data_IF_910079667131
#
_entry.id   IF_910079667131
#
_cell.length_a   1.000
_cell.length_b   1.000
_cell.length_c   1.000
_cell.angle_alpha   90.00
_cell.angle_beta   90.00
_cell.angle_gamma   90.00
#
_symmetry.space_group_name_H-M   'P 1'
#
loop_
_entity.id
_entity.type
_entity.pdbx_description
1 polymer ?
#
# COMPACT_ATOMS: atom_id res chain seq x y z
N UNK A 1 -14.77 -35.77 15.43
CA UNK A 1 -14.72 -35.34 14.11
C UNK A 1 -13.44 -35.16 13.32
N UNK A 2 -12.68 -34.82 13.69
CA UNK A 2 -11.46 -34.41 12.99
C UNK A 2 -10.44 -35.82 13.02
N UNK A 3 -10.05 -35.99 14.06
CA UNK A 3 -9.52 -37.66 14.45
C UNK A 3 -10.74 -39.09 14.04
N UNK A 4 -11.45 -38.92 14.01
CA UNK A 4 -12.64 -39.71 14.31
C UNK A 4 -13.39 -39.84 12.43
N UNK A 5 -13.12 -38.69 11.86
CA UNK A 5 -14.12 -39.05 10.58
C UNK A 5 -15.56 -38.88 10.54
N UNK A 6 -15.93 -38.70 11.76
CA UNK A 6 -17.34 -39.35 11.78
C UNK A 6 -18.39 -37.46 12.35
N UNK A 7 -19.47 -37.95 11.44
CA UNK A 7 -20.38 -36.71 12.26
C UNK A 7 -21.55 -37.19 12.34
N UNK A 8 -22.83 -36.57 13.63
CA UNK A 8 -23.83 -37.08 14.00
C UNK A 8 -24.95 -36.02 14.03
N UNK A 9 -25.71 -35.91 13.07
CA UNK A 9 -26.60 -34.70 13.07
C UNK A 9 -27.41 -34.51 14.65
N UNK A 10 -27.02 -33.63 14.94
CA UNK A 10 -28.12 -33.07 16.22
C UNK A 10 -29.10 -33.90 16.36
N UNK A 11 -29.53 -34.63 17.09
CA UNK A 11 -31.28 -35.40 17.15
C UNK A 11 -31.34 -37.09 16.33
N UNK A 12 -30.62 -36.83 16.18
CA UNK A 12 -30.09 -38.68 14.73
C UNK A 12 -28.94 -39.57 15.58
N UNK A 13 -29.78 -40.65 15.98
CA UNK A 13 -28.46 -42.19 16.30
C UNK A 13 -27.19 -41.87 15.25
N UNK A 14 -27.64 -41.69 14.56
CA UNK A 14 -26.85 -42.56 12.96
C UNK A 14 -25.70 -41.52 12.43
N UNK A 15 -24.43 -42.27 13.05
CA UNK A 15 -23.00 -41.76 12.59
C UNK A 15 -22.73 -41.76 11.09
N UNK A 16 -22.15 -40.69 10.37
CA UNK A 16 -22.08 -40.99 8.75
C UNK A 16 -20.56 -40.53 9.28
N UNK A 17 -19.61 -41.72 8.09
CA UNK A 17 -18.42 -41.41 7.91
C UNK A 17 -18.00 -40.44 6.82
N UNK A 18 -17.12 -39.86 7.04
CA UNK A 18 -16.73 -38.75 6.25
C UNK A 18 -15.44 -38.76 5.88
N UNK A 19 -15.31 -38.90 4.03
CA UNK A 19 -13.73 -38.59 3.88
C UNK A 19 -13.72 -37.28 2.74
N UNK A 20 -13.07 -36.63 4.05
CA UNK A 20 -12.52 -34.99 3.59
C UNK A 20 -11.11 -35.01 4.16
N UNK A 21 -10.60 -33.76 3.25
CA UNK A 21 -9.01 -33.25 3.41
C UNK A 21 -9.76 -31.89 4.24
N UNK A 22 -8.77 -31.36 5.41
CA UNK A 22 -9.24 -30.09 6.03
C UNK A 22 -7.93 -29.30 5.57
N UNK A 23 -8.12 -27.89 5.06
CA UNK A 23 -7.18 -27.07 4.73
C UNK A 23 -7.66 -25.67 5.58
N UNK A 24 -6.68 -25.62 6.50
CA UNK A 24 -6.83 -24.09 7.99
C UNK A 24 -6.24 -22.87 7.43
N UNK A 25 -6.67 -22.04 7.63
CA UNK A 25 -5.80 -20.72 7.38
C UNK A 25 -6.29 -19.63 8.67
N UNK A 26 -5.06 -19.06 9.24
CA UNK A 26 -5.24 -17.83 10.43
C UNK A 26 -4.22 -16.77 10.18
N UNK A 27 -4.75 -15.78 11.02
CA UNK A 27 -3.72 -14.32 10.41
C UNK A 27 -3.07 -14.25 11.85
N UNK A 28 -3.66 -15.49 12.92
CA UNK A 28 -3.34 -14.80 14.60
C UNK A 28 -2.13 -16.07 14.69
N UNK A 29 -1.66 -15.79 15.94
CA UNK A 29 -0.52 -16.90 16.17
C UNK A 29 -1.54 -17.75 17.37
N UNK A 30 -1.82 -18.93 17.03
CA UNK A 30 -2.18 -19.73 17.28
C UNK A 30 -2.09 -20.31 18.66
N UNK A 31 -0.57 -20.52 19.12
CA UNK A 31 0.50 -20.79 20.43
C UNK A 31 0.31 -19.84 21.17
N UNK A 32 0.04 -18.13 20.47
CA UNK A 32 -0.27 -17.09 21.53
C UNK A 32 -1.41 -17.14 22.38
N UNK A 33 -2.66 -17.78 21.36
CA UNK A 33 -3.67 -17.82 21.83
C UNK A 33 -4.40 -19.04 22.53
N UNK A 34 -3.30 -20.42 22.33
CA UNK A 34 -3.18 -21.16 23.34
C UNK A 34 -2.69 -20.46 25.09
N UNK A 35 -1.49 -20.48 24.73
CA UNK A 35 -1.31 -19.89 26.53
C UNK A 35 -2.37 -18.71 27.07
N UNK A 36 -2.87 -17.99 26.54
CA UNK A 36 -3.91 -17.21 26.54
C UNK A 36 -5.47 -18.05 26.81
N UNK A 37 -5.32 -19.07 26.75
CA UNK A 37 -6.80 -19.93 27.29
C UNK A 37 -7.64 -19.60 25.95
N UNK A 38 -7.31 -18.80 24.85
CA UNK A 38 -8.45 -18.72 23.81
C UNK A 38 -8.57 -19.66 23.09
N UNK A 39 -7.73 -20.47 22.63
CA UNK A 39 -7.37 -21.43 21.81
C UNK A 39 -7.43 -23.04 22.90
N UNK A 40 -7.61 -24.34 21.94
CA UNK A 40 -7.73 -25.23 22.31
C UNK A 40 -6.58 -25.91 21.81
N UNK A 41 -5.67 -26.34 22.69
CA UNK A 41 -4.58 -26.71 22.35
C UNK A 41 -4.76 -28.09 21.98
N UNK A 42 -5.60 -29.20 22.16
CA UNK A 42 -6.05 -30.55 21.53
C UNK A 42 -6.12 -30.29 19.87
N UNK A 43 -7.25 -29.22 19.34
CA UNK A 43 -8.04 -28.32 18.55
C UNK A 43 -6.34 -28.41 17.49
N UNK A 44 -5.37 -27.65 18.14
CA UNK A 44 -4.46 -27.35 17.39
C UNK A 44 -3.08 -28.38 16.77
N UNK A 45 -3.12 -29.28 17.61
CA UNK A 45 -2.17 -30.01 17.38
C UNK A 45 -2.91 -31.41 16.61
N UNK A 46 -4.18 -31.09 16.07
CA UNK A 46 -4.91 -31.95 15.08
C UNK A 46 -4.96 -30.72 13.46
N UNK A 47 -4.65 -30.09 14.10
CA UNK A 47 -4.56 -28.78 12.66
C UNK A 47 -2.98 -28.85 11.66
N UNK A 48 -2.28 -28.78 13.32
CA UNK A 48 -1.01 -27.89 12.92
C UNK A 48 -0.23 -29.65 12.06
N UNK A 49 -0.20 -30.24 11.03
CA UNK A 49 0.32 -31.38 10.58
C UNK A 49 1.37 -30.69 9.70
N UNK A 50 0.78 -30.05 8.72
CA UNK A 50 1.69 -29.51 7.89
C UNK A 50 1.67 -28.48 7.57
N UNK A 51 2.69 -27.09 8.07
CA UNK A 51 2.25 -25.47 8.32
C UNK A 51 2.97 -25.50 7.20
N UNK A 52 2.64 -24.10 6.24
CA UNK A 52 2.88 -23.31 5.10
C UNK A 52 2.77 -21.80 5.81
N UNK A 53 3.83 -21.20 6.02
CA UNK A 53 3.59 -19.63 6.25
C UNK A 53 3.46 -18.93 4.73
N UNK A 54 3.06 -17.89 4.80
CA UNK A 54 2.69 -17.24 3.94
C UNK A 54 3.27 -16.16 4.16
N UNK A 55 4.05 -15.27 3.81
CA UNK A 55 5.11 -14.04 4.14
C UNK A 55 4.29 -13.09 3.19
N UNK A 56 4.10 -11.76 4.36
CA UNK A 56 3.74 -10.99 3.67
C UNK A 56 4.58 -10.44 2.58
N UNK A 57 4.37 -9.54 1.97
CA UNK A 57 4.28 -8.62 0.63
C UNK A 57 6.01 -8.25 0.55
N UNK A 58 5.51 -7.61 1.90
CA UNK A 58 6.94 -6.51 1.80
C UNK A 58 8.03 -8.10 2.04
N UNK A 59 8.24 -8.81 2.34
CA UNK A 59 9.21 -10.13 2.49
C UNK A 59 9.33 -10.70 1.10
N UNK A 60 8.77 -9.96 0.17
CA UNK A 60 8.98 -10.65 -1.11
C UNK A 60 8.72 -9.85 -2.31
N UNK A 61 9.44 -8.94 -2.71
CA UNK A 61 9.78 -7.94 -3.25
C UNK A 61 9.69 -8.26 -4.79
N UNK A 62 10.22 -9.40 -5.22
CA UNK A 62 9.89 -10.16 -6.62
C UNK A 62 8.49 -10.79 -7.12
N UNK A 63 7.93 -10.26 -6.40
CA UNK A 63 6.25 -10.53 -6.49
C UNK A 63 5.71 -9.19 -6.65
N UNK A 64 6.31 -8.49 -6.71
CA UNK A 64 5.23 -6.73 -6.53
C UNK A 64 5.26 -6.19 -7.87
N UNK A 65 6.59 -6.22 -8.85
CA UNK A 65 6.09 -5.79 -10.12
C UNK A 65 5.74 -7.00 -10.91
N UNK A 66 5.28 -8.62 -11.20
CA UNK A 66 4.60 -9.08 -11.70
C UNK A 66 3.26 -8.99 -11.30
N UNK A 67 2.97 -8.57 -10.21
CA UNK A 67 1.27 -8.34 -9.17
C UNK A 67 0.83 -6.92 -9.29
N UNK A 68 1.70 -5.97 -9.70
CA UNK A 68 1.56 -4.45 -10.43
C UNK A 68 0.56 -4.88 -11.44
N UNK A 69 1.32 -5.60 -12.65
CA UNK A 69 1.19 -5.50 -14.15
C UNK A 69 0.09 -6.57 -13.98
N UNK A 70 -0.08 -7.34 -13.09
CA UNK A 70 -1.45 -8.40 -13.62
C UNK A 70 -2.83 -7.56 -13.30
N UNK A 71 -2.54 -7.29 -12.08
CA UNK A 71 -3.45 -6.61 -11.81
C UNK A 71 -4.13 -5.24 -12.16
N UNK A 72 -3.44 -4.78 -12.63
CA UNK A 72 -3.64 -3.02 -13.42
C UNK A 72 -3.75 -3.50 -15.12
N UNK A 73 -2.84 -4.74 -15.56
CA UNK A 73 -4.15 -5.38 -16.57
C UNK A 73 -5.01 -5.82 -17.05
N UNK A 74 -5.77 -7.10 -15.64
CA UNK A 74 -6.83 -7.17 -14.96
C UNK A 74 -7.92 -5.71 -15.65
N UNK A 75 -7.94 -5.10 -14.85
CA UNK A 75 -8.54 -3.99 -14.63
C UNK A 75 -8.93 -3.29 -15.54
N UNK A 76 -7.94 -2.84 -16.42
CA UNK A 76 -7.91 -2.08 -17.85
C UNK A 76 -8.65 -3.12 -18.83
N UNK A 77 -8.74 -4.85 -18.35
CA UNK A 77 -9.38 -5.52 -19.35
C UNK A 77 -11.18 -5.61 -19.10
N UNK A 78 -10.94 -5.46 -17.79
CA UNK A 78 -12.30 -6.12 -16.79
C UNK A 78 -13.76 -4.22 -17.20
N UNK A 79 -12.98 -3.53 -16.96
CA UNK A 79 -13.58 -1.94 -17.64
C UNK A 79 -13.85 -1.21 -18.46
N UNK A 80 -13.08 -1.99 -19.58
CA UNK A 80 -12.65 -1.97 -21.19
C UNK A 80 -11.63 -0.45 -21.05
N UNK A 81 -10.88 -0.18 -20.24
CA UNK A 81 -10.04 1.17 -20.01
C UNK A 81 -8.94 0.66 -20.67
N UNK A 82 -8.47 1.89 -21.67
CA UNK A 82 -6.57 1.84 -21.96
C UNK A 82 -6.06 2.52 -20.82
N UNK A 83 -5.43 2.45 -20.43
CA UNK A 83 -4.42 3.04 -19.46
C UNK A 83 -2.76 2.23 -19.65
N UNK A 84 -1.86 3.41 -19.02
CA UNK A 84 -0.76 2.60 -18.77
C UNK A 84 -0.16 3.58 -17.55
N UNK A 85 0.81 3.01 -16.97
CA UNK A 85 1.91 3.05 -16.01
C UNK A 85 2.98 3.85 -16.38
N UNK A 86 3.39 5.25 -16.09
CA UNK A 86 4.71 5.31 -16.04
C UNK A 86 5.58 4.97 -15.52
N UNK A 87 6.87 4.53 -16.27
CA UNK A 87 7.65 3.77 -15.36
C UNK A 87 8.33 4.41 -14.08
N UNK A 88 8.23 5.41 -13.96
CA UNK A 88 8.54 6.22 -12.66
C UNK A 88 7.45 5.80 -11.33
N UNK A 89 6.30 5.97 -11.69
CA UNK A 89 4.94 5.31 -11.28
C UNK A 89 5.61 4.07 -10.32
N UNK A 90 5.75 2.85 -11.35
CA UNK A 90 6.20 1.62 -11.41
C UNK A 90 7.16 1.76 -10.19
N UNK A 91 8.39 2.57 -10.19
CA UNK A 91 9.60 2.34 -9.54
C UNK A 91 9.00 2.51 -8.15
N UNK A 92 8.22 3.67 -8.03
CA UNK A 92 7.58 4.01 -6.78
C UNK A 92 6.77 2.85 -5.95
N UNK A 93 5.48 2.39 -6.92
CA UNK A 93 4.77 1.14 -6.28
C UNK A 93 5.88 0.37 -6.05
N UNK A 94 6.96 -0.19 -6.39
CA UNK A 94 7.62 -1.42 -6.71
C UNK A 94 8.40 -0.86 -4.66
N UNK A 95 9.12 -0.02 -4.97
CA UNK A 95 9.46 0.45 -3.39
C UNK A 95 8.84 0.42 -2.15
N UNK A 96 7.55 0.67 -2.39
CA UNK A 96 5.93 0.58 -1.39
C UNK A 96 5.92 -0.62 -0.53
N UNK A 97 6.02 -0.31 0.61
CA UNK A 97 6.01 -1.44 1.57
C UNK A 97 4.87 -2.88 1.43
N UNK A 98 3.99 -1.83 1.15
CA UNK A 98 2.34 -3.12 0.89
C UNK A 98 1.53 -3.00 2.51
N UNK A 99 1.53 -2.24 3.36
CA UNK A 99 1.55 -3.15 4.79
C UNK A 99 0.10 -3.48 4.64
N UNK A 100 -0.82 -3.32 4.06
CA UNK A 100 -1.75 -4.26 3.75
C UNK A 100 -1.80 -5.23 2.30
N UNK A 101 -0.69 -5.87 2.29
CA UNK A 101 -0.35 -6.64 1.54
C UNK A 101 -0.92 -6.97 -0.17
N UNK A 102 -1.24 -8.23 -0.81
CA UNK A 102 -1.72 -8.14 -2.01
C UNK A 102 -3.10 -7.12 -2.16
N UNK A 103 -4.16 -7.60 -1.29
CA UNK A 103 -5.20 -6.90 -0.55
C UNK A 103 -5.02 -5.52 -1.09
N UNK A 104 -4.22 -4.55 -0.14
CA UNK A 104 -4.09 -3.19 -0.71
C UNK A 104 -3.44 -3.01 -2.39
N UNK A 105 -2.30 -3.51 -2.69
CA UNK A 105 -1.65 -3.42 -3.91
C UNK A 105 -3.17 -3.54 -5.52
N UNK A 106 -4.09 -4.64 -5.27
CA UNK A 106 -5.32 -5.15 -5.93
C UNK A 106 -6.22 -4.12 -5.67
N UNK A 107 -6.61 -3.53 -4.38
CA UNK A 107 -7.07 -2.24 -4.58
C UNK A 107 -6.86 -0.99 -5.20
N UNK A 108 -5.64 -0.65 -4.86
CA UNK A 108 -4.64 0.45 -5.62
C UNK A 108 -4.82 0.41 -7.25
N UNK A 109 -4.63 -0.66 -7.64
CA UNK A 109 -4.50 -0.97 -8.86
C UNK A 109 -5.66 -0.90 -9.82
N UNK A 110 -6.98 -1.18 -8.87
CA UNK A 110 -8.42 -1.00 -9.06
C UNK A 110 -8.80 0.38 -9.24
N UNK A 111 -8.43 1.32 -8.34
CA UNK A 111 -8.79 2.91 -7.82
C UNK A 111 -8.45 3.48 -9.15
N UNK A 112 -6.78 3.18 -9.15
CA UNK A 112 -5.91 4.17 -10.49
C UNK A 112 -6.62 4.02 -11.68
N UNK A 113 -7.03 2.49 -11.80
CA UNK A 113 -8.13 2.57 -13.21
C UNK A 113 -9.57 2.94 -13.03
N UNK A 114 -9.79 2.85 -12.34
CA UNK A 114 -11.31 3.47 -11.92
C UNK A 114 -11.17 4.96 -12.28
N UNK A 115 -10.18 5.80 -11.08
CA UNK A 115 -10.34 7.31 -10.52
C UNK A 115 -9.76 7.93 -11.61
N UNK A 116 -8.51 7.82 -11.96
CA UNK A 116 -7.83 8.80 -12.60
C UNK A 116 -8.44 9.13 -14.08
N UNK A 117 -8.41 10.21 -14.67
CA UNK A 117 -9.02 10.36 -15.77
C UNK A 117 -8.13 10.12 -16.86
N UNK A 118 -6.49 10.58 -16.59
CA UNK A 118 -5.07 10.60 -17.46
C UNK A 118 -4.99 9.10 -18.31
N UNK A 119 -4.97 9.15 -19.41
CA UNK A 119 -4.19 7.42 -19.94
C UNK A 119 -3.19 7.23 -19.31
N UNK A 120 -2.43 7.97 -19.23
CA UNK A 120 -0.71 7.50 -18.26
C UNK A 120 -1.04 7.91 -16.77
N UNK A 121 -0.68 7.22 -16.10
CA UNK A 121 -1.00 7.72 -14.50
C UNK A 121 0.59 7.53 -14.48
N UNK A 122 0.87 8.83 -13.70
CA UNK A 122 1.91 9.94 -12.99
C UNK A 122 2.52 9.62 -11.35
N UNK A 123 3.30 9.43 -10.97
CA UNK A 123 3.83 9.59 -9.78
C UNK A 123 2.94 11.28 -8.80
N UNK A 124 2.60 12.01 -9.77
CA UNK A 124 1.47 12.55 -8.81
C UNK A 124 -0.31 12.44 -8.96
N UNK A 125 -0.30 11.43 -9.25
CA UNK A 125 -1.70 10.41 -9.16
C UNK A 125 -1.80 9.79 -8.39
N UNK A 126 -0.48 9.09 -7.42
CA UNK A 126 -0.65 8.15 -6.59
C UNK A 126 -1.26 8.80 -5.50
N UNK A 127 -1.77 7.85 -4.25
CA UNK A 127 -1.86 8.79 -3.37
C UNK A 127 -0.71 9.08 -2.16
N UNK A 128 -1.17 10.23 -1.71
CA UNK A 128 0.29 10.98 -1.00
C UNK A 128 0.68 10.09 0.33
N UNK A 129 0.05 8.87 0.53
CA UNK A 129 0.80 8.07 1.61
C UNK A 129 1.60 7.02 0.81
N UNK A 130 1.59 6.58 -0.37
CA UNK A 130 2.37 5.81 -1.33
C UNK A 130 3.46 6.73 -1.61
N UNK A 131 3.36 7.97 -2.22
CA UNK A 131 4.60 9.11 -2.66
C UNK A 131 5.45 9.41 -1.39
N UNK A 132 4.82 9.68 -0.21
CA UNK A 132 5.90 9.92 0.80
C UNK A 132 6.62 9.02 1.52
N UNK A 133 6.12 7.70 1.66
CA UNK A 133 7.24 6.46 2.37
C UNK A 133 8.18 6.35 1.33
N UNK A 134 8.37 6.42 -0.27
CA UNK A 134 9.19 6.49 -1.03
C UNK A 134 10.60 7.74 -1.09
N UNK A 135 9.67 8.74 -0.93
CA UNK A 135 10.55 9.83 -0.12
C UNK A 135 11.75 9.53 1.47
N UNK A 136 11.07 8.76 1.76
CA UNK A 136 11.36 8.64 3.90
C UNK A 136 12.72 7.44 3.83
N UNK A 137 13.31 7.51 2.35
CA UNK A 137 14.64 6.65 2.56
C UNK A 137 15.92 6.88 2.57
N UNK A 138 15.29 8.73 3.15
CA UNK A 138 16.77 9.20 3.38
C UNK A 138 16.30 9.64 4.97
N UNK A 139 17.27 9.79 5.73
CA UNK A 139 16.93 9.91 7.37
C UNK A 139 16.65 11.82 7.27
N UNK A 140 16.01 12.04 6.41
CA UNK A 140 15.27 13.33 7.03
C UNK A 140 14.91 13.50 8.15
N UNK A 141 15.73 14.51 8.77
CA UNK A 141 15.36 15.12 9.98
C UNK A 141 13.88 15.56 10.08
N UNK A 142 13.33 16.11 11.43
CA UNK A 142 11.91 16.72 11.09
C UNK A 142 11.81 18.23 10.63
N UNK A 143 13.16 18.82 10.36
CA UNK A 143 12.98 19.88 9.89
C UNK A 143 13.12 19.88 8.00
N UNK A 144 13.55 18.94 7.72
CA UNK A 144 13.68 18.68 5.99
C UNK A 144 12.28 17.99 5.76
N UNK A 145 11.90 17.25 6.95
CA UNK A 145 10.16 16.53 6.75
C UNK A 145 9.12 17.72 6.38
N UNK A 146 8.99 18.82 7.16
CA UNK A 146 8.34 20.26 7.26
C UNK A 146 9.29 20.71 6.18
N UNK A 147 10.21 21.00 5.12
CA UNK A 147 10.66 21.75 4.65
C UNK A 147 10.30 20.96 3.22
N UNK A 148 9.98 19.62 3.20
CA UNK A 148 9.66 19.23 1.91
C UNK A 148 8.03 19.20 1.94
N UNK A 149 7.07 19.07 2.92
CA UNK A 149 5.80 19.19 2.80
C UNK A 149 5.17 20.57 2.57
N UNK A 150 6.18 21.51 3.23
CA UNK A 150 5.61 23.29 2.95
C UNK A 150 6.00 23.51 0.84
N UNK A 151 7.07 23.12 0.77
CA UNK A 151 7.34 22.84 -0.60
C UNK A 151 6.69 22.28 -1.49
N UNK A 152 5.74 21.29 -1.31
CA UNK A 152 4.91 20.86 -1.84
C UNK A 152 3.42 21.73 -2.21
N UNK A 153 3.06 21.82 -1.04
CA UNK A 153 2.16 22.78 -0.67
C UNK A 153 2.05 24.07 -1.40
N UNK A 154 3.29 24.64 -1.31
CA UNK A 154 4.14 25.86 -2.12
C UNK A 154 3.96 25.53 -3.63
N UNK A 155 3.85 24.81 -4.05
CA UNK A 155 3.85 24.56 -5.37
C UNK A 155 2.82 24.06 -6.09
N UNK A 156 1.73 23.40 -4.65
CA UNK A 156 0.47 23.07 -5.73
C UNK A 156 -0.20 24.27 -5.47
N UNK A 157 -0.15 25.44 -4.39
CA UNK A 157 -0.85 26.80 -4.51
C UNK A 157 -0.19 27.72 -6.25
N UNK A 158 0.88 27.76 -6.14
CA UNK A 158 1.56 28.41 -7.48
C UNK A 158 0.74 27.63 -8.74
N UNK A 159 0.49 26.24 -8.95
CA UNK A 159 0.19 25.84 -10.44
C UNK A 159 -1.48 26.33 -10.17
N UNK A 160 -2.24 26.20 -9.18
CA UNK A 160 -3.71 26.59 -8.77
C UNK A 160 -3.32 28.28 -9.24
N UNK A 161 -2.71 29.25 -9.05
CA UNK A 161 -2.89 30.53 -9.19
C UNK A 161 -2.00 31.22 -10.04
N UNK A 162 -1.55 31.90 -11.29
CA UNK A 162 -1.25 33.01 -11.67
C UNK A 162 -0.30 33.60 -11.18
N UNK A 163 -0.81 34.11 -9.90
CA UNK A 163 -0.01 35.23 -8.89
C UNK A 163 0.34 34.46 -7.56
N UNK A 164 1.77 34.78 -6.89
CA UNK A 164 2.08 34.48 -6.13
C UNK A 164 1.99 35.22 -4.63
N UNK A 165 0.96 36.53 -5.10
CA UNK A 165 0.37 37.17 -4.11
C UNK A 165 -1.39 35.76 -3.45
N UNK A 166 -1.51 35.78 -4.72
CA UNK A 166 -2.85 35.00 -4.16
C UNK A 166 -2.60 33.20 -3.83
N UNK A 167 -1.51 32.54 -4.12
CA UNK A 167 -0.72 31.95 -3.48
C UNK A 167 -0.51 31.68 -2.25
N UNK A 168 -0.05 33.10 -1.58
CA UNK A 168 0.81 33.18 -0.22
C UNK A 168 -0.64 33.21 0.56
N UNK A 169 -2.13 34.06 -0.30
CA UNK A 169 -3.17 34.20 0.45
C UNK A 169 -3.54 32.88 1.02
N UNK A 170 -3.91 32.30 -0.08
CA UNK A 170 -4.59 30.55 0.38
C UNK A 170 -3.63 29.85 1.02
N UNK A 171 -2.49 30.23 1.11
CA UNK A 171 -1.78 28.99 1.90
C UNK A 171 -1.59 29.92 3.68
N UNK A 172 -2.41 31.23 3.68
CA UNK A 172 -2.06 32.13 5.08
C UNK A 172 -0.99 32.22 5.54
N UNK A 173 -0.43 32.46 4.23
CA UNK A 173 1.31 33.22 4.94
C UNK A 173 1.62 34.33 3.93
N UNK A 174 2.76 35.04 4.85
CA UNK A 174 2.61 36.36 4.24
C UNK A 174 3.20 36.32 2.57
N UNK A 175 3.88 36.95 1.69
CA UNK A 175 3.90 36.99 0.08
C UNK A 175 5.65 37.14 0.31
N UNK A 176 6.03 37.85 1.56
CA UNK A 176 7.46 38.50 1.61
C UNK A 176 8.51 36.50 1.99
N UNK A 177 7.69 35.99 3.20
CA UNK A 177 7.64 34.63 3.53
C UNK A 177 7.66 33.55 2.24
N UNK A 178 6.63 33.76 1.44
CA UNK A 178 6.43 32.63 0.15
C UNK A 178 7.99 32.88 -0.80
N UNK A 179 8.09 34.19 -0.79
CA UNK A 179 9.27 34.87 -1.60
C UNK A 179 10.62 34.52 -1.34
N UNK A 180 10.70 34.73 -0.28
CA UNK A 180 12.12 34.06 0.59
C UNK A 180 12.13 32.11 0.34
N UNK A 181 11.13 31.83 0.54
CA UNK A 181 11.10 30.47 0.83
C UNK A 181 11.46 29.70 -1.06
N UNK A 182 11.06 30.26 -1.98
CA UNK A 182 11.15 30.15 -3.39
C UNK A 182 12.54 31.07 -3.61
N UNK A 183 13.39 31.45 -3.00
CA UNK A 183 14.59 31.72 -3.41
C UNK A 183 15.67 30.85 -2.67
N UNK A 184 15.67 30.56 -1.45
CA UNK A 184 16.23 29.26 -0.93
C UNK A 184 16.55 28.54 -1.78
N UNK A 185 15.10 27.99 -2.12
CA UNK A 185 14.95 26.47 -2.74
C UNK A 185 15.61 26.26 -4.33
N UNK A 186 15.74 27.77 -5.01
CA UNK A 186 15.88 28.24 -6.42
C UNK A 186 17.53 27.92 -6.11
N UNK A 187 18.29 28.61 -4.90
CA UNK A 187 19.63 28.85 -5.05
C UNK A 187 19.58 27.16 -4.68
N UNK A 188 19.58 26.78 -3.96
CA UNK A 188 19.58 25.13 -3.60
C UNK A 188 19.63 24.31 -4.53
N UNK A 189 19.17 24.42 -6.04
CA UNK A 189 18.71 23.59 -7.06
C UNK A 189 19.87 23.96 -8.12
N UNK A 190 20.55 25.36 -7.74
CA UNK A 190 21.32 25.84 -8.81
C UNK A 190 22.73 25.48 -8.06
N UNK A 191 23.04 25.18 -6.67
CA UNK A 191 24.15 24.56 -6.32
C UNK A 191 24.55 23.01 -6.68
N UNK A 192 23.31 22.39 -6.44
CA UNK A 192 23.40 20.74 -6.96
C UNK A 192 23.51 20.53 -8.43
N UNK A 193 23.39 21.75 -9.32
CA UNK A 193 23.38 21.04 -10.38
C UNK A 193 24.92 21.51 -11.17
N UNK A 194 25.63 22.35 -10.57
CA UNK A 194 26.94 22.87 -10.56
C UNK A 194 28.49 21.66 -10.51
N UNK A 195 27.81 20.79 -9.46
CA UNK A 195 28.63 19.47 -9.37
C UNK A 195 28.26 18.34 -10.18
#
# INVERSE_FOLDING_TARGET
VLQEKQVQRIGSHKTKKLDVRIIAATNQNLKELISQGKFREDLYYRLQVIEMYIPPLAERPEDIEPLIDHYFSFYCKLYRINKHLSPKTKEILQRYHWPGNVRELKNLMENMVVSIPSQLIEPHDLPLHIYDQTAATSPLTLKERVEQFERRLIYEAIEKHTSLRKAAQQLGIDHSTLVKKLKKWNQAEKELSRG
#
